data_IF_803580832380
#
_entry.id   IF_803580832380
#
_cell.length_a   1.000
_cell.length_b   1.000
_cell.length_c   1.000
_cell.angle_alpha   90.00
_cell.angle_beta   90.00
_cell.angle_gamma   90.00
#
_symmetry.space_group_name_H-M   'P 1'
#
loop_
_entity.id
_entity.type
_entity.pdbx_description
1 polymer ?
#
# COMPACT_ATOMS: atom_id res chain seq x y z
N UNK A 1 -11.81 2.08 8.61
CA UNK A 1 -11.16 3.16 7.58
C UNK A 1 -10.13 2.20 6.75
N UNK A 2 -9.90 2.39 5.49
CA UNK A 2 -8.63 2.09 4.29
C UNK A 2 -7.62 1.97 4.80
N UNK A 3 -6.77 1.03 5.92
CA UNK A 3 -6.36 1.68 7.37
C UNK A 3 -4.88 1.61 7.19
N UNK A 4 -4.74 2.37 6.34
CA UNK A 4 -3.19 3.63 6.38
C UNK A 4 -3.50 4.94 6.39
N UNK A 5 -2.97 5.72 7.40
CA UNK A 5 -2.69 7.41 7.08
C UNK A 5 -2.08 7.49 5.74
N UNK A 6 -2.77 8.36 5.41
CA UNK A 6 -2.03 8.87 4.02
C UNK A 6 -1.22 10.04 4.61
N UNK A 7 0.32 9.02 3.48
CA UNK A 7 1.35 9.93 4.34
C UNK A 7 1.60 10.76 3.67
N UNK A 8 1.87 12.12 4.24
CA UNK A 8 2.14 12.79 3.55
C UNK A 8 3.54 13.04 2.24
N UNK A 9 3.50 13.89 1.68
CA UNK A 9 4.42 13.46 0.50
C UNK A 9 5.87 13.28 0.94
N UNK A 10 6.10 14.05 1.53
CA UNK A 10 7.30 14.42 2.11
C UNK A 10 8.00 13.50 2.63
N UNK A 11 7.26 12.58 3.54
CA UNK A 11 7.65 11.42 4.81
C UNK A 11 7.71 10.65 3.25
N UNK A 12 6.81 10.34 2.16
CA UNK A 12 7.10 8.93 1.46
C UNK A 12 8.19 9.77 0.38
N UNK A 13 8.75 10.72 -0.11
CA UNK A 13 10.03 10.81 -0.45
C UNK A 13 11.13 10.63 0.86
N UNK A 14 11.05 11.03 2.16
CA UNK A 14 12.26 10.31 3.08
C UNK A 14 12.49 9.02 3.01
N UNK A 15 11.35 8.56 2.88
CA UNK A 15 11.56 6.93 2.61
C UNK A 15 12.31 6.37 1.66
N UNK A 16 11.45 7.15 0.48
CA UNK A 16 12.55 6.58 -0.78
C UNK A 16 13.65 6.81 -0.68
N UNK A 17 14.28 8.02 -0.29
CA UNK A 17 15.74 8.67 0.08
C UNK A 17 16.45 7.11 0.69
N UNK A 18 15.77 7.21 1.99
CA UNK A 18 16.28 6.39 2.77
C UNK A 18 16.37 4.31 2.11
N UNK A 19 15.87 4.62 1.94
CA UNK A 19 15.48 2.84 0.81
C UNK A 19 16.69 2.81 -0.15
N UNK A 20 16.89 4.35 -0.80
CA UNK A 20 18.10 3.96 -2.18
C UNK A 20 19.51 3.69 -1.26
N UNK A 21 19.24 4.80 -0.35
CA UNK A 21 20.68 4.79 0.64
C UNK A 21 21.23 3.40 1.05
N UNK A 22 20.20 2.97 1.59
CA UNK A 22 20.03 1.62 1.86
C UNK A 22 19.70 0.15 0.80
N UNK A 23 19.94 0.64 -0.80
CA UNK A 23 20.48 -0.55 -1.99
C UNK A 23 19.46 -0.83 -1.80
N UNK A 24 17.92 -0.68 -1.10
CA UNK A 24 16.82 -1.55 -1.04
C UNK A 24 15.79 -0.95 -2.43
N UNK A 25 15.54 -2.58 -2.84
CA UNK A 25 14.44 -2.35 -4.35
C UNK A 25 13.31 -2.29 -3.95
N UNK A 26 12.72 -2.78 -3.20
CA UNK A 26 11.41 -2.58 -3.09
C UNK A 26 10.99 -1.44 -2.24
N UNK A 27 10.67 -0.27 -1.97
CA UNK A 27 10.54 0.16 -0.88
C UNK A 27 9.09 0.62 -0.62
N UNK A 28 8.42 0.53 0.69
CA UNK A 28 6.97 0.41 1.07
C UNK A 28 7.06 1.16 2.30
N UNK A 29 6.90 2.70 1.79
CA UNK A 29 6.48 3.67 2.66
C UNK A 29 5.62 3.24 4.06
N UNK A 30 4.23 2.85 3.45
CA UNK A 30 3.29 1.92 4.21
C UNK A 30 3.57 0.68 4.86
N UNK A 31 3.69 0.73 6.62
CA UNK A 31 4.14 -0.27 6.87
C UNK A 31 3.23 -1.27 7.39
N UNK A 32 1.99 -1.26 6.75
CA UNK A 32 1.05 -2.27 6.35
C UNK A 32 0.96 -2.94 5.09
N UNK A 33 1.93 -2.56 4.06
CA UNK A 33 1.65 -2.95 2.54
C UNK A 33 3.07 -3.90 2.52
N UNK A 34 3.53 -4.49 3.49
CA UNK A 34 4.59 -5.36 3.22
C UNK A 34 3.90 -6.71 3.46
N UNK A 35 2.77 -6.98 4.35
CA UNK A 35 1.57 -7.91 4.55
C UNK A 35 0.92 -8.09 3.55
N UNK A 36 0.14 -6.88 2.85
CA UNK A 36 -0.59 -7.25 1.71
C UNK A 36 0.21 -7.69 0.31
N UNK A 37 1.72 -7.25 0.12
CA UNK A 37 1.99 -7.87 -0.79
C UNK A 37 2.25 -9.52 -0.30
N UNK A 38 2.87 -9.87 0.93
CA UNK A 38 3.07 -11.48 0.50
C UNK A 38 1.74 -11.93 1.07
N UNK A 39 0.50 -11.46 1.28
CA UNK A 39 -1.01 -11.98 1.73
C UNK A 39 -1.50 -12.08 0.01
N UNK A 40 -1.45 -11.27 -1.05
CA UNK A 40 -1.34 -11.09 -2.27
C UNK A 40 -0.81 -11.85 -3.02
N UNK A 41 0.39 -12.49 -2.73
CA UNK A 41 1.56 -13.72 -3.40
C UNK A 41 0.98 -14.82 -3.03
N UNK A 42 0.36 -15.03 -1.45
CA UNK A 42 0.53 -16.19 -1.29
C UNK A 42 -0.84 -16.90 -1.34
N UNK A 43 -2.16 -16.14 -1.81
CA UNK A 43 -3.41 -16.36 -1.70
C UNK A 43 -4.31 -15.60 -2.72
N UNK A 44 -4.02 -15.35 -3.83
CA UNK A 44 -4.03 -14.49 -4.77
C UNK A 44 -6.00 -14.14 -5.11
N UNK A 45 -6.51 -15.39 -5.38
CA UNK A 45 -7.48 -15.93 -4.95
C UNK A 45 -8.67 -15.10 -4.02
N UNK A 46 -8.28 -15.02 -2.54
CA UNK A 46 -8.93 -14.71 -1.41
C UNK A 46 -8.15 -12.91 -1.34
N UNK A 47 -7.00 -12.57 -1.90
CA UNK A 47 -6.89 -11.37 -1.88
C UNK A 47 -7.68 -10.73 -3.34
N UNK A 48 -8.37 -11.08 -4.39
CA UNK A 48 -8.77 -10.68 -5.43
C UNK A 48 -10.81 -10.53 -4.97
N UNK A 49 -10.85 -11.59 -4.40
CA UNK A 49 -12.30 -11.79 -3.37
C UNK A 49 -12.70 -9.97 -2.58
N UNK A 50 -11.32 -9.91 -1.77
CA UNK A 50 -11.33 -8.82 -1.01
C UNK A 50 -10.99 -7.58 -1.21
N UNK A 51 -10.58 -7.59 -2.74
CA UNK A 51 -10.32 -6.56 -3.38
C UNK A 51 -11.66 -6.08 -4.38
N UNK A 52 -12.45 -6.74 -4.80
CA UNK A 52 -13.63 -6.14 -5.21
C UNK A 52 -14.87 -6.12 -4.58
N UNK A 53 -14.64 -6.17 -3.00
CA UNK A 53 -15.41 -5.67 -1.94
C UNK A 53 -14.94 -4.17 -1.26
N UNK A 54 -13.86 -4.40 -1.38
CA UNK A 54 -13.41 -2.53 -1.42
C UNK A 54 -13.36 -1.51 -2.63
N UNK A 55 -12.98 -2.01 -3.31
CA UNK A 55 -13.15 -1.34 -5.23
C UNK A 55 -14.15 -0.08 -4.97
N UNK A 56 -15.72 -0.54 -4.19
CA UNK A 56 -16.66 0.88 -4.85
C UNK A 56 -16.30 1.78 -4.15
N UNK A 57 -15.39 1.28 -2.52
CA UNK A 57 -15.11 2.74 -1.48
C UNK A 57 -13.95 3.64 -1.61
N UNK A 58 -13.19 2.70 -2.23
CA UNK A 58 -12.08 3.48 -2.81
C UNK A 58 -12.56 4.79 -4.33
N UNK A 59 -13.45 3.95 -4.89
CA UNK A 59 -13.95 5.41 -6.19
C UNK A 59 -14.65 6.24 -5.50
N UNK A 60 -15.58 5.45 -4.42
CA UNK A 60 -15.80 7.05 -3.39
C UNK A 60 -15.10 8.45 -2.84
N UNK A 61 -13.75 8.03 -2.24
CA UNK A 61 -12.46 8.64 -2.05
C UNK A 61 -11.86 9.04 -3.17
N UNK A 62 -11.95 8.82 -4.23
CA UNK A 62 -11.46 9.40 -5.52
C UNK A 62 -12.60 10.00 -6.18
N UNK A 63 -13.33 10.05 -5.71
CA UNK A 63 -14.93 11.37 -6.14
C UNK A 63 -14.99 12.19 -5.30
N UNK A 64 -14.29 12.21 -4.37
CA UNK A 64 -14.62 13.59 -3.40
C UNK A 64 -13.08 14.36 -3.41
#
# INVERSE_FOLDING_TARGET
MLGGSVLDPKVVADEVMKGLEDGRFLILPHGEVPDHYAFRANDTDRWLRGMRRLHPRIDDVAAG
#
